data_IF_821515164430
#
_entry.id   IF_821515164430
#
_cell.length_a   1.000
_cell.length_b   1.000
_cell.length_c   1.000
_cell.angle_alpha   90.00
_cell.angle_beta   90.00
_cell.angle_gamma   90.00
#
_symmetry.space_group_name_H-M   'P 1'
#
loop_
_entity.id
_entity.type
_entity.pdbx_description
1 polymer ?
#
# COMPACT_ATOMS: atom_id res chain seq x y z
N UNK A 1 5.85 -41.82 74.66
CA UNK A 1 6.85 -41.91 74.76
C UNK A 1 7.77 -41.87 72.90
N UNK A 2 8.98 -41.09 73.48
CA UNK A 2 9.91 -41.28 72.54
C UNK A 2 10.17 -41.76 71.40
N UNK A 3 11.04 -41.63 70.41
CA UNK A 3 12.06 -41.40 70.00
C UNK A 3 12.02 -40.53 68.54
N UNK A 4 12.51 -39.33 68.32
CA UNK A 4 13.32 -38.90 67.17
C UNK A 4 14.47 -39.69 66.36
N UNK A 5 14.47 -39.51 65.31
CA UNK A 5 15.81 -39.70 64.02
C UNK A 5 15.52 -38.75 62.70
N UNK A 6 16.54 -38.24 62.68
CA UNK A 6 16.86 -37.29 61.46
C UNK A 6 17.95 -37.80 60.01
N UNK A 7 17.40 -37.62 59.21
CA UNK A 7 18.53 -38.30 58.06
C UNK A 7 17.95 -37.12 57.35
N UNK A 8 19.72 -36.35 57.07
CA UNK A 8 20.24 -35.38 55.80
C UNK A 8 20.76 -35.92 55.02
N UNK A 9 20.67 -35.06 53.71
CA UNK A 9 21.93 -35.60 52.88
C UNK A 9 21.15 -35.84 51.43
N UNK A 10 21.15 -35.31 50.26
CA UNK A 10 22.21 -33.92 50.25
C UNK A 10 21.78 -33.49 48.75
N UNK A 11 21.88 -31.74 48.25
CA UNK A 11 21.40 -31.22 46.90
C UNK A 11 22.31 -31.55 45.88
N UNK A 12 22.01 -32.01 44.97
CA UNK A 12 22.46 -31.74 43.73
C UNK A 12 21.72 -30.54 42.33
N UNK A 13 22.58 -29.40 42.41
CA UNK A 13 22.21 -28.27 41.71
C UNK A 13 22.89 -28.86 40.45
N UNK A 14 22.72 -28.95 39.29
CA UNK A 14 23.13 -29.16 38.31
C UNK A 14 22.50 -27.73 37.65
N UNK A 15 24.11 -26.86 36.76
CA UNK A 15 24.12 -25.57 36.50
C UNK A 15 23.69 -26.13 35.25
N UNK A 16 22.81 -25.78 34.45
CA UNK A 16 22.72 -25.58 32.78
C UNK A 16 23.32 -23.70 32.52
N UNK A 17 24.40 -23.75 32.15
CA UNK A 17 24.55 -22.64 31.62
C UNK A 17 24.43 -22.47 29.77
N UNK A 18 23.16 -21.50 29.52
CA UNK A 18 22.79 -21.92 27.93
C UNK A 18 23.40 -20.70 27.31
N UNK A 19 24.33 -20.66 26.36
CA UNK A 19 24.60 -19.67 26.24
C UNK A 19 23.56 -19.34 25.06
N UNK A 20 23.30 -17.88 24.95
CA UNK A 20 22.09 -17.31 24.06
C UNK A 20 22.91 -16.09 22.92
N UNK A 21 23.57 -16.85 21.66
CA UNK A 21 23.73 -15.84 20.57
C UNK A 21 22.81 -14.97 20.05
N UNK A 22 22.56 -13.54 20.45
CA UNK A 22 21.66 -12.86 20.17
C UNK A 22 22.02 -12.30 18.66
N UNK A 23 21.79 -12.44 17.62
CA UNK A 23 21.79 -12.20 16.17
C UNK A 23 20.92 -10.99 16.22
N UNK A 24 21.72 -9.79 16.33
CA UNK A 24 20.50 -8.45 15.89
C UNK A 24 20.28 -8.40 14.38
N UNK A 25 19.02 -8.94 14.11
CA UNK A 25 18.16 -8.77 12.89
C UNK A 25 18.53 -7.02 12.79
N UNK A 26 18.97 -6.08 11.39
CA UNK A 26 18.76 -4.68 11.07
C UNK A 26 17.05 -5.17 10.37
N UNK A 27 16.47 -4.44 11.35
CA UNK A 27 14.75 -4.52 10.95
C UNK A 27 15.09 -3.55 9.67
N UNK A 28 14.89 -3.35 8.24
CA UNK A 28 14.64 -2.41 7.13
C UNK A 28 13.66 -2.33 7.52
N UNK A 29 13.29 -0.96 7.98
CA UNK A 29 12.14 -0.24 7.34
C UNK A 29 11.33 -0.04 6.32
N UNK A 30 10.53 -0.41 5.64
CA UNK A 30 9.87 0.10 4.66
C UNK A 30 9.61 1.58 4.02
N UNK A 31 10.73 2.44 3.60
CA UNK A 31 10.63 3.70 3.20
C UNK A 31 9.54 3.92 2.49
N UNK A 32 8.35 4.62 3.40
CA UNK A 32 6.99 4.84 3.00
C UNK A 32 7.44 6.66 2.09
N UNK A 33 6.75 6.37 0.92
CA UNK A 33 6.56 7.53 -0.08
C UNK A 33 5.26 8.66 0.49
N UNK A 34 6.28 9.88 1.46
CA UNK A 34 5.36 10.90 1.84
C UNK A 34 5.00 11.76 0.88
N UNK A 35 3.71 11.28 0.40
CA UNK A 35 2.38 13.26 0.11
C UNK A 35 2.91 14.46 0.26
N UNK A 36 3.62 15.21 -0.11
CA UNK A 36 4.24 16.49 -0.46
C UNK A 36 2.89 17.17 -0.41
N UNK A 37 3.19 18.26 0.30
CA UNK A 37 1.93 19.34 0.35
C UNK A 37 1.43 19.77 -0.52
N UNK A 38 0.45 20.35 -0.95
CA UNK A 38 -0.57 20.79 -2.03
C UNK A 38 -0.13 22.67 -2.33
N UNK A 39 0.00 22.90 -3.16
CA UNK A 39 -0.21 24.25 -3.85
C UNK A 39 -1.19 24.98 -4.84
N UNK A 40 -1.38 25.74 -4.76
CA UNK A 40 -2.24 26.35 -5.84
C UNK A 40 -3.90 26.51 -5.41
N UNK A 41 -4.46 26.43 -6.44
CA UNK A 41 -5.99 26.01 -6.76
C UNK A 41 -6.32 24.78 -5.30
N UNK A 42 -5.08 23.45 -5.30
CA UNK A 42 -5.48 22.35 -4.80
C UNK A 42 -5.45 22.29 -2.87
N UNK A 43 -4.51 23.70 -2.74
CA UNK A 43 -4.44 24.18 -1.33
C UNK A 43 -5.71 24.92 -0.68
N UNK A 44 -6.63 25.16 -1.77
CA UNK A 44 -7.72 26.02 -1.24
C UNK A 44 -8.72 24.92 -0.29
N UNK A 45 -10.45 25.19 -0.13
CA UNK A 45 -11.06 24.65 0.31
C UNK A 45 -10.60 23.40 1.28
N UNK A 46 -9.67 24.07 2.12
CA UNK A 46 -9.77 23.17 3.23
C UNK A 46 -8.12 21.67 2.81
N UNK A 47 -7.76 21.91 2.09
CA UNK A 47 -6.26 21.60 0.87
C UNK A 47 -6.40 19.90 0.51
N UNK A 48 -5.52 19.56 -0.24
CA UNK A 48 -5.38 18.20 -0.50
C UNK A 48 -3.96 17.58 -0.24
N UNK A 49 -4.75 16.05 0.79
CA UNK A 49 -3.66 15.36 1.39
C UNK A 49 -4.04 14.01 1.08
N UNK A 50 -4.86 13.86 0.17
CA UNK A 50 -4.83 12.43 -0.20
C UNK A 50 -5.44 11.25 0.95
N UNK A 51 -4.33 10.37 0.73
CA UNK A 51 -4.16 8.89 1.26
C UNK A 51 -3.68 9.12 2.85
N UNK A 52 -3.17 10.41 3.46
CA UNK A 52 -2.39 10.60 4.42
C UNK A 52 -3.50 10.03 6.12
N UNK A 53 -2.70 9.49 6.48
CA UNK A 53 -3.46 9.02 7.75
C UNK A 53 -3.85 7.29 7.47
N UNK A 54 -4.34 6.62 6.33
CA UNK A 54 -4.73 5.68 5.59
C UNK A 54 -3.89 4.55 6.10
N UNK A 55 -4.45 3.32 5.38
CA UNK A 55 -3.30 2.68 5.05
C UNK A 55 -1.99 3.15 3.89
N UNK A 56 -0.89 2.09 3.86
CA UNK A 56 -0.19 1.86 2.70
C UNK A 56 -0.19 0.70 2.27
N UNK A 57 -0.27 0.59 0.62
CA UNK A 57 0.08 -0.79 0.16
C UNK A 57 0.73 -0.84 -1.23
N UNK A 58 0.96 -2.01 -1.71
CA UNK A 58 2.01 -1.97 -3.07
C UNK A 58 1.02 -2.66 -3.88
N UNK A 59 1.05 -1.73 -5.05
CA UNK A 59 0.85 -2.73 -6.38
C UNK A 59 1.79 -2.50 -7.67
N UNK A 60 1.78 -3.98 -8.18
CA UNK A 60 2.55 -3.74 -9.91
C UNK A 60 1.64 -4.44 -10.63
N UNK A 61 0.36 -4.36 -10.68
CA UNK A 61 -0.58 -4.33 -11.85
C UNK A 61 -1.81 -3.36 -11.63
N UNK A 62 -2.30 -2.97 -12.76
CA UNK A 62 -4.00 -1.63 -12.32
C UNK A 62 -4.76 -2.69 -11.71
N UNK A 63 -4.77 -4.35 -11.63
CA UNK A 63 -5.85 -4.65 -10.95
C UNK A 63 -5.81 -4.95 -9.56
N UNK A 64 -3.96 -4.96 -8.86
CA UNK A 64 -3.72 -4.47 -7.61
C UNK A 64 -4.22 -2.94 -7.12
N UNK A 65 -4.01 -1.95 -7.89
CA UNK A 65 -4.86 -1.08 -7.57
C UNK A 65 -6.19 -0.57 -7.40
N UNK A 66 -7.10 -1.61 -8.45
CA UNK A 66 -8.47 -1.83 -7.96
C UNK A 66 -8.23 -2.08 -7.12
N UNK A 67 -7.86 -3.57 -6.83
CA UNK A 67 -8.33 -3.97 -5.52
C UNK A 67 -7.84 -3.52 -4.11
N UNK A 68 -7.02 -2.67 -4.04
CA UNK A 68 -6.67 -1.89 -2.59
C UNK A 68 -7.60 -0.58 -2.56
N UNK A 69 -8.42 -0.07 -4.13
CA UNK A 69 -9.19 0.83 -3.55
C UNK A 69 -10.57 0.05 -3.79
N UNK A 70 -11.11 -0.82 -3.80
CA UNK A 70 -12.09 -1.77 -3.08
C UNK A 70 -12.13 -2.58 -2.11
N UNK A 71 -10.72 -3.10 -1.67
CA UNK A 71 -10.67 -3.67 -0.31
C UNK A 71 -10.91 -2.72 1.00
N UNK A 72 -10.91 -1.34 0.70
CA UNK A 72 -11.19 -0.89 1.24
C UNK A 72 -12.70 -0.43 2.29
N UNK A 73 -12.63 -0.12 4.15
CA UNK A 73 -13.94 0.12 4.43
C UNK A 73 -14.98 0.48 3.99
N UNK A 74 -14.39 1.95 3.01
CA UNK A 74 -16.03 2.42 2.92
C UNK A 74 -14.78 3.30 1.57
N UNK A 75 -15.92 4.39 0.62
CA UNK A 75 -15.12 5.03 -0.92
C UNK A 75 -14.06 6.17 -0.45
N UNK A 76 -14.25 6.64 0.84
CA UNK A 76 -13.70 7.70 1.83
C UNK A 76 -12.78 7.09 2.77
N UNK A 77 -12.51 5.98 2.59
CA UNK A 77 -11.33 5.56 3.67
C UNK A 77 -10.14 5.92 3.15
N UNK A 78 -9.03 6.59 3.74
CA UNK A 78 -7.81 7.03 3.02
C UNK A 78 -7.16 5.88 3.19
N UNK A 79 -6.28 6.00 1.79
CA UNK A 79 -5.49 4.94 1.68
C UNK A 79 -3.91 5.80 0.94
N UNK A 80 -2.91 4.92 0.88
CA UNK A 80 -1.73 5.36 0.41
C UNK A 80 -1.48 3.87 -0.90
N UNK A 81 -1.37 4.43 -1.92
CA UNK A 81 -0.76 3.04 -2.97
C UNK A 81 0.56 3.09 -3.62
N UNK A 82 1.37 2.80 -3.18
CA UNK A 82 2.90 2.71 -3.62
C UNK A 82 2.63 1.45 -4.83
N UNK A 83 2.99 2.66 -5.85
CA UNK A 83 3.35 1.61 -7.23
C UNK A 83 4.55 1.58 -7.45
N UNK A 84 5.06 0.19 -8.34
CA UNK A 84 6.32 -0.14 -9.05
C UNK A 84 6.11 -0.98 -10.28
N UNK A 85 6.38 -0.40 -11.10
CA UNK A 85 7.12 -1.34 -12.13
C UNK A 85 5.45 -0.98 -13.49
N UNK A 86 5.20 -1.64 -14.53
CA UNK A 86 4.96 -1.44 -15.60
C UNK A 86 3.23 -1.68 -15.52
N UNK A 87 2.40 -0.46 -15.23
CA UNK A 87 0.70 -1.06 -15.70
C UNK A 87 0.11 -0.70 -17.00
N UNK A 88 -0.40 -2.07 -17.17
CA UNK A 88 -0.98 -1.76 -18.71
C UNK A 88 -2.31 -2.32 -18.80
N UNK A 89 -2.75 -2.27 -20.00
CA UNK A 89 -4.29 -3.00 -20.46
C UNK A 89 -4.34 -4.24 -19.91
N UNK A 90 -3.53 -5.37 -19.93
CA UNK A 90 -3.35 -6.61 -20.28
C UNK A 90 -3.32 -6.95 -18.37
N UNK A 91 -2.69 -6.11 -17.70
CA UNK A 91 -2.39 -5.99 -15.80
C UNK A 91 -4.01 -5.35 -15.27
N UNK A 92 -4.45 -4.81 -16.20
CA UNK A 92 -5.69 -4.39 -15.69
C UNK A 92 -7.16 -4.93 -15.93
N UNK A 93 -7.81 -5.49 -14.99
CA UNK A 93 -9.10 -5.77 -14.77
C UNK A 93 -9.74 -4.81 -13.84
N UNK A 94 -11.43 -4.71 -13.97
CA UNK A 94 -12.22 -4.17 -13.44
C UNK A 94 -12.34 -5.22 -12.11
N UNK A 95 -12.40 -4.82 -11.01
CA UNK A 95 -12.53 -5.27 -9.70
C UNK A 95 -13.96 -4.35 -9.03
N UNK A 96 -14.61 -5.28 -8.55
CA UNK A 96 -16.14 -4.43 -8.14
C UNK A 96 -16.49 -4.79 -6.06
N UNK A 97 -16.71 -3.66 -5.72
CA UNK A 97 -17.01 -3.84 -4.12
C UNK A 97 -17.84 -2.07 -3.64
N UNK A 98 -18.17 -2.37 -2.92
CA UNK A 98 -18.95 -1.30 -2.10
C UNK A 98 -17.95 0.24 -1.73
N UNK A 99 -16.96 0.00 -2.19
CA UNK A 99 -15.86 0.96 -2.09
C UNK A 99 -15.09 1.54 -2.80
N UNK A 100 -15.55 1.03 -4.16
CA UNK A 100 -14.80 1.47 -5.34
C UNK A 100 -16.19 1.92 -7.08
N UNK A 101 -15.78 2.22 -7.84
CA UNK A 101 -16.17 2.25 -9.31
C UNK A 101 -15.42 1.88 -10.05
N UNK A 102 -14.92 0.26 -10.40
CA UNK A 102 -13.69 0.87 -11.58
C UNK A 102 -13.63 0.13 -13.07
N UNK A 103 -12.90 -0.05 -14.03
CA UNK A 103 -13.45 -0.49 -14.89
C UNK A 103 -11.79 -0.79 -15.92
N UNK A 104 -11.95 -2.14 -16.91
CA UNK A 104 -10.62 -2.65 -17.02
C UNK A 104 -9.99 -1.51 -18.37
N UNK A 105 -8.97 -1.86 -18.57
CA UNK A 105 -7.69 -1.29 -19.09
C UNK A 105 -8.11 0.47 -19.15
N UNK A 106 -8.32 0.68 -17.74
CA UNK A 106 -7.70 2.33 -17.24
C UNK A 106 -7.71 2.09 -15.60
N UNK A 107 -7.17 3.10 -15.04
CA UNK A 107 -7.24 3.64 -14.06
C UNK A 107 -8.33 4.18 -13.86
N UNK A 108 -9.43 3.72 -12.77
CA UNK A 108 -10.35 4.75 -12.69
C UNK A 108 -10.58 5.11 -11.05
N UNK A 109 -10.27 6.22 -10.79
CA UNK A 109 -10.98 6.92 -9.29
C UNK A 109 -12.10 7.67 -9.39
N UNK A 110 -13.31 7.02 -9.92
CA UNK A 110 -15.10 7.40 -10.11
C UNK A 110 -15.54 7.12 -8.21
N UNK A 111 -16.20 8.23 -7.75
CA UNK A 111 -17.31 8.52 -6.82
C UNK A 111 -16.27 8.04 -5.29
N UNK A 112 -15.15 8.43 -5.48
CA UNK A 112 -14.13 8.26 -4.23
C UNK A 112 -13.44 9.19 -3.81
N UNK A 113 -12.76 9.08 -2.27
CA UNK A 113 -11.78 10.55 -2.26
C UNK A 113 -10.49 9.59 -1.34
N UNK A 114 -9.73 10.36 -1.02
CA UNK A 114 -8.48 10.34 0.00
C UNK A 114 -8.05 8.94 -0.39
N UNK A 115 -7.24 9.28 -2.33
CA UNK A 115 -6.63 8.22 -2.07
C UNK A 115 -5.07 8.91 -2.48
N UNK A 116 -3.92 8.40 -2.48
CA UNK A 116 -2.82 8.80 -3.22
C UNK A 116 -2.58 7.81 -3.81
N UNK A 117 -2.15 7.74 -4.85
CA UNK A 117 -0.69 7.01 -5.88
C UNK A 117 -0.04 7.44 -6.38
N UNK A 118 1.20 6.63 -5.64
CA UNK A 118 2.60 7.06 -5.62
C UNK A 118 3.82 6.39 -5.98
N UNK A 119 4.31 6.39 -6.90
CA UNK A 119 5.48 5.59 -7.54
C UNK A 119 6.55 5.66 -6.79
N UNK A 120 7.22 4.47 -6.51
CA UNK A 120 8.39 3.78 -5.65
C UNK A 120 9.10 3.29 -6.59
N UNK A 121 10.23 3.12 -5.96
CA UNK A 121 11.55 1.96 -6.25
C UNK A 121 11.70 2.39 -7.96
N UNK A 122 12.04 1.37 -7.93
CA UNK A 122 12.10 1.39 -9.95
C UNK A 122 11.26 2.04 -10.67
N UNK A 123 10.25 3.20 -10.04
CA UNK A 123 9.19 3.89 -10.60
C UNK A 123 8.07 3.22 -11.09
N UNK A 124 7.08 3.73 -11.10
CA UNK A 124 5.20 3.37 -12.01
C UNK A 124 5.49 3.93 -13.24
N UNK A 125 4.78 3.26 -13.94
CA UNK A 125 4.62 3.51 -15.65
C UNK A 125 3.65 3.47 -16.18
N UNK A 126 2.59 3.91 -16.42
CA UNK A 126 0.99 3.87 -16.54
C UNK A 126 1.29 3.81 -18.40
N UNK A 127 1.44 2.72 -18.89
CA UNK A 127 1.91 2.54 -20.58
C UNK A 127 0.74 2.22 -21.18
N UNK A 128 -0.02 2.92 -21.76
CA UNK A 128 -1.22 2.83 -22.84
C UNK A 128 -2.57 3.24 -21.73
N UNK A 129 -2.08 3.16 -20.90
CA UNK A 129 -3.63 3.39 -19.51
C UNK A 129 -3.54 4.78 -18.83
N UNK A 130 -5.14 5.09 -19.66
CA UNK A 130 -5.24 6.73 -19.09
C UNK A 130 -5.51 6.45 -17.48
N UNK A 131 -5.55 7.24 -16.55
CA UNK A 131 -6.00 7.65 -15.16
C UNK A 131 -7.06 8.50 -15.05
N UNK A 132 -8.44 7.62 -14.67
CA UNK A 132 -9.70 8.91 -14.90
C UNK A 132 -9.63 9.40 -13.10
N UNK A 133 -9.88 10.69 -13.10
CA UNK A 133 -10.56 11.02 -11.68
C UNK A 133 -12.07 11.83 -12.14
N UNK A 134 -12.96 11.38 -11.45
CA UNK A 134 -14.32 11.59 -11.93
C UNK A 134 -15.18 11.09 -10.33
N UNK A 135 -15.79 12.72 -10.55
CA UNK A 135 -16.80 12.83 -8.83
C UNK A 135 -16.18 12.22 -8.08
N UNK A 136 -14.66 12.68 -7.73
CA UNK A 136 -13.81 12.33 -6.92
C UNK A 136 -13.00 13.21 -6.10
N UNK A 137 -12.86 13.51 -5.13
CA UNK A 137 -12.01 14.40 -4.30
C UNK A 137 -10.87 14.01 -3.24
N UNK A 138 -10.00 15.20 -3.19
CA UNK A 138 -8.81 14.70 -1.92
C UNK A 138 -8.12 13.22 -3.02
N UNK A 139 -7.47 13.96 -3.63
CA UNK A 139 -6.35 12.76 -5.10
C UNK A 139 -5.59 13.01 -4.91
N UNK A 140 -4.31 12.47 -4.76
CA UNK A 140 -2.92 12.70 -5.06
C UNK A 140 -2.65 11.70 -6.01
N UNK A 141 -1.66 12.08 -6.76
CA UNK A 141 -1.30 11.56 -7.95
C UNK A 141 0.09 12.03 -8.33
N UNK A 142 1.50 10.87 -7.73
CA UNK A 142 2.87 11.64 -7.79
C UNK A 142 3.49 10.78 -8.46
N UNK A 143 4.89 11.18 -8.88
CA UNK A 143 6.11 10.15 -8.56
C UNK A 143 5.26 9.61 -9.98
N UNK A 144 4.84 9.70 -10.98
CA UNK A 144 4.49 8.74 -12.12
C UNK A 144 4.51 9.00 -13.45
N UNK A 145 4.95 7.79 -14.26
CA UNK A 145 5.05 8.32 -15.60
C UNK A 145 3.82 7.58 -16.66
N UNK A 146 3.12 8.49 -17.23
CA UNK A 146 1.99 8.51 -17.84
C UNK A 146 2.36 8.19 -19.55
N UNK A 147 2.31 7.17 -20.63
CA UNK A 147 2.70 7.28 -21.57
C UNK A 147 1.59 6.45 -22.48
N UNK A 148 1.79 7.17 -23.60
CA UNK A 148 1.15 6.05 -24.95
C UNK A 148 -0.34 5.67 -24.83
N UNK A 149 -1.10 6.61 -24.44
CA UNK A 149 -2.57 6.77 -24.05
C UNK A 149 -3.45 6.15 -24.81
N UNK A 150 -4.20 5.02 -24.88
CA UNK A 150 -4.96 4.64 -25.97
C UNK A 150 -5.98 3.95 -25.54
N UNK A 151 -7.14 3.67 -26.49
CA UNK A 151 -8.04 3.00 -25.96
C UNK A 151 -7.72 1.75 -25.68
N UNK A 152 -8.24 0.79 -25.15
CA UNK A 152 -8.18 -0.13 -24.86
C UNK A 152 -8.93 -1.19 -26.12
N UNK A 153 -8.05 -2.48 -27.02
CA UNK A 153 -7.81 -2.81 -28.19
C UNK A 153 -7.84 -1.95 -29.22
N UNK A 154 -7.26 -1.16 -29.50
CA UNK A 154 -7.50 0.19 -30.65
C UNK A 154 -5.65 -0.46 -30.72
N UNK A 155 -5.23 -0.12 -32.54
CA UNK A 155 -4.03 -0.46 -32.42
C UNK A 155 -2.93 0.75 -32.13
N UNK A 156 -1.87 0.70 -32.21
CA UNK A 156 -0.98 1.48 -31.58
C UNK A 156 -0.99 2.32 -32.83
N UNK A 157 -0.66 3.38 -32.11
CA UNK A 157 -0.13 4.73 -33.66
C UNK A 157 0.70 4.61 -33.43
N UNK A 158 1.78 4.26 -34.47
CA UNK A 158 3.54 4.20 -34.15
C UNK A 158 3.74 5.28 -35.76
#
# INVERSE_FOLDING_TARGET
MKRSAAWRFSAVVAALAVATSTSVLLAMSPASAAAGAATGYASQNGGTTGGQGGATVRANTGTKIHQALCGRAGSSTPIIIEVEGTINHGNTAKVSGNSCETAAGVIELKRISNVTIIGVGGGAVFDQLGIHIRESRNIIIRNVTVRNVKKSGSPTSN
#
